data_IF_109121814850
#
_entry.id   IF_109121814850
#
_cell.length_a   1.000
_cell.length_b   1.000
_cell.length_c   1.000
_cell.angle_alpha   90.00
_cell.angle_beta   90.00
_cell.angle_gamma   90.00
#
_symmetry.space_group_name_H-M   'P 1'
#
loop_
_entity.id
_entity.type
_entity.pdbx_description
1 polymer ?
#
# COMPACT_ATOMS: atom_id res chain seq x y z
N UNK A 1 -10.07 13.38 -38.22
CA UNK A 1 -9.81 13.20 -36.22
C UNK A 1 -10.38 13.56 -35.44
N UNK A 2 -10.77 13.26 -34.70
CA UNK A 2 -12.34 14.17 -33.31
C UNK A 2 -11.29 13.90 -32.22
N UNK A 3 -11.24 14.93 -31.07
CA UNK A 3 -10.83 15.00 -29.93
C UNK A 3 -11.48 14.38 -29.50
N UNK A 4 -11.12 13.19 -28.82
CA UNK A 4 -11.64 12.49 -27.89
C UNK A 4 -11.78 13.18 -26.22
N UNK A 5 -12.71 13.02 -25.79
CA UNK A 5 -12.99 13.06 -24.33
C UNK A 5 -12.58 11.74 -23.60
N UNK A 6 -12.04 12.03 -22.61
CA UNK A 6 -11.08 10.97 -21.61
C UNK A 6 -11.81 11.54 -20.06
N UNK A 7 -12.37 10.61 -20.18
CA UNK A 7 -13.04 10.40 -18.31
C UNK A 7 -12.64 9.27 -17.72
N UNK A 8 -11.67 10.14 -16.55
CA UNK A 8 -11.08 9.32 -15.15
C UNK A 8 -11.57 9.78 -14.19
N UNK A 9 -11.75 8.81 -13.45
CA UNK A 9 -12.45 9.21 -11.75
C UNK A 9 -11.43 8.96 -10.87
N UNK A 10 -11.13 9.62 -10.45
CA UNK A 10 -10.57 9.41 -9.31
C UNK A 10 -10.89 8.62 -8.11
N UNK A 11 -9.74 8.12 -6.86
CA UNK A 11 -10.22 7.36 -5.90
C UNK A 11 -11.45 7.98 -5.25
N UNK A 12 -11.88 9.40 -5.43
CA UNK A 12 -12.65 9.53 -4.59
C UNK A 12 -14.09 9.80 -5.65
N UNK A 13 -14.13 8.96 -6.38
CA UNK A 13 -15.38 9.51 -7.99
C UNK A 13 -15.90 10.74 -7.97
N UNK A 14 -14.75 11.25 -8.21
CA UNK A 14 -14.59 12.60 -8.73
C UNK A 14 -14.55 12.10 -10.60
N UNK A 15 -15.08 12.83 -11.31
CA UNK A 15 -14.86 12.87 -12.52
C UNK A 15 -14.05 13.69 -13.52
N UNK A 16 -12.90 13.65 -13.39
CA UNK A 16 -11.96 14.60 -14.02
C UNK A 16 -11.71 13.99 -15.94
N UNK A 17 -11.84 15.17 -16.56
CA UNK A 17 -12.80 14.98 -18.03
C UNK A 17 -11.37 16.06 -18.11
N UNK A 18 -10.91 14.82 -19.34
CA UNK A 18 -9.43 15.26 -20.07
C UNK A 18 -9.58 15.88 -22.04
N UNK A 19 -9.81 16.12 -22.73
CA UNK A 19 -9.40 16.33 -24.02
C UNK A 19 -8.07 15.54 -24.59
N UNK A 20 -8.12 14.65 -24.87
CA UNK A 20 -7.14 14.42 -25.81
C UNK A 20 -7.25 14.71 -27.59
N UNK A 21 -6.51 15.77 -28.07
CA UNK A 21 -6.17 16.38 -28.87
C UNK A 21 -5.38 15.50 -29.77
N UNK A 22 -5.72 14.97 -30.81
CA UNK A 22 -5.06 14.65 -32.14
C UNK A 22 -3.87 15.07 -32.31
N UNK A 23 -2.83 14.80 -32.01
CA UNK A 23 -1.72 13.14 -31.98
C UNK A 23 -1.77 12.92 -30.65
N UNK A 24 -1.95 13.31 -29.70
CA UNK A 24 -1.52 13.07 -28.54
C UNK A 24 -2.13 11.49 -28.35
N UNK A 25 -0.90 11.24 -27.79
CA UNK A 25 -1.72 10.10 -27.12
C UNK A 25 -2.23 9.86 -25.52
N UNK A 26 -2.92 8.92 -25.14
CA UNK A 26 -3.57 9.00 -23.96
C UNK A 26 -2.21 9.54 -22.81
N UNK A 27 -1.03 8.74 -22.64
CA UNK A 27 -0.25 8.59 -21.80
C UNK A 27 0.30 10.34 -21.95
N UNK A 28 0.33 10.63 -22.79
CA UNK A 28 0.82 12.27 -22.73
C UNK A 28 -0.32 13.40 -22.82
N UNK A 29 -1.30 12.90 -22.34
CA UNK A 29 -2.51 14.32 -21.69
C UNK A 29 -2.25 13.50 -20.36
N UNK A 30 -2.25 12.36 -19.84
CA UNK A 30 -1.76 12.42 -18.33
C UNK A 30 -1.05 12.70 -18.19
N UNK A 31 0.90 12.84 -18.59
CA UNK A 31 1.59 13.29 -18.06
C UNK A 31 1.39 15.09 -18.10
N UNK A 32 1.19 15.86 -19.33
CA UNK A 32 0.85 17.02 -19.48
C UNK A 32 -0.13 17.71 -17.99
N UNK A 33 -1.14 16.54 -17.95
CA UNK A 33 -2.20 16.67 -16.99
C UNK A 33 -1.00 16.68 -15.24
N UNK A 34 -0.17 16.14 -15.31
CA UNK A 34 0.39 15.61 -14.00
C UNK A 34 0.10 14.27 -13.31
N UNK A 35 -0.53 13.52 -13.93
CA UNK A 35 -0.74 12.24 -13.59
C UNK A 35 -0.07 10.94 -14.47
N UNK A 36 0.89 10.72 -13.00
CA UNK A 36 1.51 9.47 -13.15
C UNK A 36 0.87 8.43 -14.35
N UNK A 37 1.25 7.93 -15.34
CA UNK A 37 0.26 7.01 -16.27
C UNK A 37 0.56 5.34 -15.65
N UNK A 38 1.35 4.95 -14.45
CA UNK A 38 1.78 3.82 -13.65
C UNK A 38 0.13 3.61 -12.65
N UNK A 39 0.13 5.11 -12.40
CA UNK A 39 -1.51 5.17 -11.34
C UNK A 39 -2.23 4.88 -12.39
N UNK A 40 -2.98 4.94 -13.06
CA UNK A 40 -3.90 4.76 -13.82
C UNK A 40 -4.69 3.19 -14.48
N UNK A 41 -6.05 3.01 -14.08
CA UNK A 41 -6.52 2.06 -14.47
C UNK A 41 -7.38 1.77 -15.44
N UNK A 42 -7.21 1.44 -16.50
CA UNK A 42 -8.51 1.55 -17.71
C UNK A 42 -9.82 0.20 -17.81
N UNK A 43 -10.86 0.88 -18.44
CA UNK A 43 -11.91 0.14 -18.18
C UNK A 43 -12.17 0.33 -19.60
N UNK A 44 -12.60 -0.78 -20.01
CA UNK A 44 -13.17 -1.17 -21.79
C UNK A 44 -14.33 -1.41 -21.38
N UNK A 45 -15.90 -1.12 -21.94
CA UNK A 45 -17.59 -1.34 -22.05
C UNK A 45 -16.75 -1.96 -23.65
N UNK A 46 -17.47 -3.54 -23.21
CA UNK A 46 -17.79 -4.24 -24.44
C UNK A 46 -18.78 -4.41 -24.79
N UNK A 47 -19.39 -4.03 -26.05
CA UNK A 47 -20.68 -4.88 -26.50
C UNK A 47 -21.19 -6.02 -25.97
N UNK A 48 -22.58 -5.61 -24.85
CA UNK A 48 -22.82 -6.79 -24.28
C UNK A 48 -22.66 -6.39 -22.73
N UNK A 49 -22.13 -5.47 -22.38
CA UNK A 49 -22.13 -4.61 -20.62
C UNK A 49 -21.33 -5.23 -19.69
N UNK A 50 -20.17 -6.18 -20.11
CA UNK A 50 -19.47 -6.32 -19.32
C UNK A 50 -18.43 -5.45 -19.35
N UNK A 51 -17.77 -4.91 -18.04
CA UNK A 51 -17.28 -3.67 -17.96
C UNK A 51 -15.24 -4.73 -17.87
N UNK A 52 -14.53 -4.66 -18.86
CA UNK A 52 -13.36 -5.68 -18.37
C UNK A 52 -12.24 -4.52 -18.59
N UNK A 53 -11.51 -4.58 -16.89
CA UNK A 53 -10.09 -4.02 -16.36
C UNK A 53 -9.49 -4.14 -17.56
N UNK A 54 -8.37 -3.40 -17.55
CA UNK A 54 -7.36 -4.22 -18.89
C UNK A 54 -6.35 -2.60 -18.59
N UNK A 55 -4.87 -3.22 -17.70
CA UNK A 55 -4.39 -2.43 -17.82
C UNK A 55 -3.37 -2.25 -19.52
N UNK A 56 -4.04 -2.10 -20.38
CA UNK A 56 -3.34 -1.88 -21.67
C UNK A 56 -3.06 -0.81 -21.77
N UNK A 57 -1.71 -1.13 -22.55
CA UNK A 57 -0.89 0.50 -22.77
C UNK A 57 -1.17 0.59 -24.73
N UNK A 58 -2.50 1.36 -25.21
CA UNK A 58 -2.19 1.65 -26.68
C UNK A 58 -1.13 2.70 -26.67
N UNK A 59 -0.22 2.66 -28.06
CA UNK A 59 0.38 2.91 -28.79
C UNK A 59 0.62 3.31 -30.02
N UNK A 60 0.58 4.20 -30.54
CA UNK A 60 1.07 4.87 -32.21
C UNK A 60 1.45 6.29 -32.13
N UNK A 61 2.72 6.93 -31.01
CA UNK A 61 3.00 8.11 -31.88
C UNK A 61 4.61 7.94 -31.09
N UNK A 62 5.80 8.13 -32.13
CA UNK A 62 6.88 8.83 -31.72
C UNK A 62 7.08 10.03 -31.34
N UNK A 63 7.65 9.97 -29.96
CA UNK A 63 8.33 11.63 -29.23
C UNK A 63 10.01 11.43 -29.97
N UNK A 64 10.20 12.58 -30.26
CA UNK A 64 11.64 13.28 -30.63
C UNK A 64 12.03 13.86 -29.08
N UNK A 65 13.09 13.17 -28.07
CA UNK A 65 14.03 13.51 -27.46
C UNK A 65 14.87 13.83 -27.83
N UNK A 66 15.32 15.12 -27.32
CA UNK A 66 16.57 16.30 -26.97
C UNK A 66 17.17 15.03 -26.09
N UNK A 67 18.11 14.54 -26.85
CA UNK A 67 19.07 13.46 -26.50
C UNK A 67 18.44 11.47 -26.10
N UNK A 68 18.58 11.34 -27.42
CA UNK A 68 18.05 9.75 -27.11
C UNK A 68 19.36 8.74 -27.07
N UNK A 69 19.15 8.31 -25.82
CA UNK A 69 19.54 6.76 -25.57
C UNK A 69 18.97 6.17 -26.41
N UNK A 70 19.17 5.13 -27.29
CA UNK A 70 18.58 4.04 -28.08
C UNK A 70 18.50 3.04 -27.20
N UNK A 71 16.76 2.83 -26.69
CA UNK A 71 16.42 1.81 -25.67
C UNK A 71 15.62 0.45 -27.06
N UNK A 72 16.59 -0.60 -26.89
CA UNK A 72 15.98 -1.33 -27.59
C UNK A 72 14.48 -2.00 -27.26
N UNK A 73 13.21 -2.34 -27.87
CA UNK A 73 12.80 -3.24 -27.38
C UNK A 73 11.73 -4.51 -27.29
N UNK A 74 11.91 -5.22 -26.34
CA UNK A 74 12.30 -6.82 -26.73
C UNK A 74 10.42 -7.16 -25.72
N UNK A 75 9.73 -7.97 -26.39
CA UNK A 75 8.37 -8.02 -25.87
C UNK A 75 8.34 -9.93 -26.28
N UNK A 76 7.76 -9.77 -24.63
CA UNK A 76 8.00 -11.35 -24.16
C UNK A 76 6.48 -11.75 -23.71
N UNK A 77 5.67 -12.32 -24.61
CA UNK A 77 4.35 -13.47 -24.30
C UNK A 77 4.22 -14.30 -23.58
N UNK A 78 3.43 -14.50 -22.67
CA UNK A 78 3.03 -15.52 -21.66
C UNK A 78 2.20 -16.80 -22.79
N UNK A 79 1.17 -16.06 -23.07
CA UNK A 79 0.43 -16.95 -23.75
C UNK A 79 0.14 -15.85 -25.68
N UNK A 80 0.50 -16.55 -26.66
CA UNK A 80 0.32 -15.92 -27.70
C UNK A 80 -1.10 -15.80 -28.26
N UNK A 81 -2.13 -16.78 -28.07
CA UNK A 81 -3.27 -17.03 -28.58
C UNK A 81 -4.20 -16.01 -27.43
N UNK A 82 -4.11 -15.78 -26.38
CA UNK A 82 -4.83 -15.20 -25.60
C UNK A 82 -4.84 -13.44 -25.29
N UNK A 83 -5.59 -12.74 -25.30
CA UNK A 83 -5.84 -11.53 -25.26
C UNK A 83 -5.21 -11.03 -23.92
N UNK A 84 -4.20 -9.97 -24.26
CA UNK A 84 -3.29 -9.33 -23.34
C UNK A 84 -4.38 -8.47 -22.53
N UNK A 85 -4.37 -8.98 -21.05
CA UNK A 85 -5.03 -8.55 -19.96
C UNK A 85 -3.74 -7.59 -18.55
N UNK A 86 -3.03 -7.96 -18.57
CA UNK A 86 -1.54 -6.86 -17.81
C UNK A 86 -0.43 -6.60 -18.85
N UNK A 87 -0.02 -5.55 -18.93
CA UNK A 87 1.63 -5.77 -19.69
C UNK A 87 2.63 -5.18 -17.90
N UNK A 88 3.68 -5.77 -18.11
CA UNK A 88 4.60 -5.35 -17.37
C UNK A 88 5.75 -4.78 -18.13
N UNK A 89 6.47 -3.83 -17.73
CA UNK A 89 7.30 -3.07 -18.50
C UNK A 89 8.59 -3.20 -17.35
N UNK A 90 9.87 -3.14 -17.68
CA UNK A 90 11.00 -2.72 -17.32
C UNK A 90 11.65 -2.64 -17.75
N UNK A 91 12.78 -1.46 -17.84
CA UNK A 91 13.87 -1.04 -18.31
C UNK A 91 15.08 -1.78 -17.62
N UNK A 92 16.22 -1.82 -18.37
CA UNK A 92 17.06 -2.24 -17.66
C UNK A 92 18.54 -2.77 -18.70
N UNK A 93 19.67 -2.99 -18.28
CA UNK A 93 21.00 -3.53 -18.62
C UNK A 93 20.58 -4.99 -19.35
N UNK A 94 20.74 -5.03 -20.77
CA UNK A 94 20.78 -6.22 -20.68
C UNK A 94 22.21 -7.35 -20.89
N UNK A 95 22.56 -8.64 -21.32
CA UNK A 95 23.62 -9.58 -20.98
C UNK A 95 24.90 -8.36 -21.51
N UNK A 96 24.63 -7.41 -22.24
CA UNK A 96 25.68 -6.90 -22.88
C UNK A 96 25.99 -5.41 -22.54
N UNK A 97 25.14 -4.91 -21.57
CA UNK A 97 24.78 -4.02 -20.88
C UNK A 97 24.39 -2.66 -21.62
N UNK A 98 24.06 -2.97 -22.39
CA UNK A 98 22.56 -2.02 -23.71
C UNK A 98 21.69 -1.73 -22.71
N UNK A 99 21.06 -1.05 -22.90
CA UNK A 99 19.84 -0.59 -22.44
C UNK A 99 18.66 -0.99 -22.91
N UNK A 100 18.19 -2.22 -22.45
CA UNK A 100 16.53 -2.84 -23.09
C UNK A 100 15.01 -2.16 -22.43
N UNK A 101 14.30 -2.37 -22.95
CA UNK A 101 13.08 -1.91 -22.48
C UNK A 101 12.32 -3.21 -22.51
N UNK A 102 12.30 -3.96 -22.00
CA UNK A 102 11.63 -5.40 -21.81
C UNK A 102 9.78 -5.35 -21.55
N UNK A 103 8.97 -5.80 -22.05
CA UNK A 103 7.37 -5.92 -21.84
C UNK A 103 6.60 -7.39 -21.86
N UNK A 104 6.60 -7.83 -20.90
CA UNK A 104 5.62 -8.80 -20.55
C UNK A 104 4.18 -8.73 -20.74
N UNK A 105 4.16 -9.68 -21.03
CA UNK A 105 2.28 -9.67 -21.89
C UNK A 105 1.78 -10.57 -21.21
N UNK A 106 0.98 -10.34 -19.70
CA UNK A 106 0.15 -11.41 -19.36
C UNK A 106 -1.23 -11.39 -19.93
N UNK A 107 -1.87 -12.83 -19.68
CA UNK A 107 -3.54 -12.71 -19.90
C UNK A 107 -3.97 -12.92 -18.58
N UNK A 108 -5.40 -13.30 -18.05
CA UNK A 108 -5.84 -13.10 -16.90
C UNK A 108 -4.91 -14.31 -15.76
N UNK A 109 -4.74 -16.00 -16.60
CA UNK A 109 -4.42 -17.00 -15.47
C UNK A 109 -2.63 -16.54 -15.39
N UNK A 110 -2.14 -16.18 -16.21
CA UNK A 110 -0.71 -16.02 -16.23
C UNK A 110 -0.51 -14.60 -15.38
N UNK A 111 -1.12 -13.46 -15.65
CA UNK A 111 -1.47 -12.55 -14.21
C UNK A 111 -1.99 -12.56 -12.88
N UNK A 112 -2.13 -13.86 -12.76
CA UNK A 112 -2.47 -14.23 -10.69
C UNK A 112 -1.66 -15.37 -10.90
N UNK A 113 -0.89 -16.16 -11.66
CA UNK A 113 0.13 -16.41 -11.43
C UNK A 113 1.13 -15.48 -10.80
N UNK A 114 1.70 -14.75 -11.89
CA UNK A 114 2.61 -13.83 -11.51
C UNK A 114 2.61 -13.43 -10.16
N UNK A 115 1.12 -12.85 -9.30
CA UNK A 115 1.25 -12.23 -8.27
C UNK A 115 0.88 -12.87 -7.42
N UNK A 116 0.04 -14.43 -7.09
CA UNK A 116 0.59 -15.25 -6.06
C UNK A 116 2.24 -15.48 -5.93
N UNK A 117 2.79 -15.81 -7.49
CA UNK A 117 4.11 -16.23 -7.01
C UNK A 117 4.82 -14.69 -6.70
N UNK A 118 5.03 -13.98 -7.16
CA UNK A 118 5.72 -12.49 -6.52
C UNK A 118 5.56 -12.24 -4.96
N UNK A 119 4.07 -12.76 -4.65
CA UNK A 119 3.82 -12.85 -3.26
C UNK A 119 4.79 -13.71 -2.45
N UNK A 120 4.54 -14.89 -2.61
CA UNK A 120 4.95 -16.09 -2.11
C UNK A 120 6.49 -16.13 -2.47
N UNK A 121 7.47 -15.80 -3.11
CA UNK A 121 8.77 -15.13 -3.63
C UNK A 121 9.16 -14.77 -2.62
N UNK A 122 8.55 -13.22 -2.15
CA UNK A 122 9.14 -12.35 -1.01
C UNK A 122 9.16 -13.04 0.19
N UNK A 123 7.81 -13.52 0.34
CA UNK A 123 7.50 -14.48 1.47
C UNK A 123 8.31 -15.59 2.30
N UNK A 124 8.98 -16.12 1.30
CA UNK A 124 10.19 -17.33 1.26
C UNK A 124 11.50 -16.37 1.22
N UNK A 125 11.84 -15.92 0.90
CA UNK A 125 12.88 -15.38 0.51
C UNK A 125 13.64 -14.20 1.64
N UNK A 126 12.38 -13.67 2.49
CA UNK A 126 12.68 -12.92 3.87
C UNK A 126 12.72 -13.60 4.69
N UNK A 127 12.13 -14.69 4.73
CA UNK A 127 11.74 -16.18 5.93
C UNK A 127 10.59 -15.21 6.96
N UNK A 128 9.63 -14.80 6.38
CA UNK A 128 8.81 -13.83 7.34
C UNK A 128 7.97 -14.73 8.10
N UNK A 129 7.46 -16.12 7.81
CA UNK A 129 6.85 -16.90 8.42
C UNK A 129 7.83 -17.99 8.51
N UNK A 130 7.21 -18.91 9.92
CA UNK A 130 8.02 -20.36 10.47
C UNK A 130 6.41 -20.87 10.77
N UNK A 131 6.78 -22.14 11.66
CA UNK A 131 5.29 -22.92 11.65
C UNK A 131 5.17 -22.59 12.69
N UNK A 132 5.78 -22.14 13.96
CA UNK A 132 5.37 -21.68 15.05
C UNK A 132 4.64 -20.55 16.07
N UNK A 133 5.17 -19.82 14.23
CA UNK A 133 4.28 -18.24 14.64
C UNK A 133 3.06 -18.46 15.11
N UNK A 134 2.62 -17.52 15.82
CA UNK A 134 1.39 -16.56 16.16
C UNK A 134 1.37 -15.50 15.78
N UNK A 135 0.59 -15.52 14.67
CA UNK A 135 0.33 -13.56 13.68
C UNK A 135 -0.90 -13.28 13.56
N UNK A 136 -0.21 -11.88 13.81
CA UNK A 136 -1.90 -10.90 14.18
C UNK A 136 -1.96 -10.41 13.02
N UNK A 137 -2.79 -10.20 12.37
CA UNK A 137 -3.25 -10.08 10.96
C UNK A 137 -3.79 -8.68 10.71
N UNK A 138 -3.30 -7.00 10.75
CA UNK A 138 -4.37 -6.15 10.69
C UNK A 138 -5.17 -6.20 9.59
N UNK A 139 -6.60 -6.10 9.52
CA UNK A 139 -8.02 -6.46 8.98
C UNK A 139 -8.36 -5.13 8.86
N UNK A 140 -7.92 -4.27 7.62
CA UNK A 140 -9.57 -3.01 7.91
C UNK A 140 -11.07 -3.22 7.09
N UNK A 141 -10.85 -4.60 6.24
CA UNK A 141 -11.60 -4.46 5.05
C UNK A 141 -11.48 -3.58 4.22
N UNK A 142 -10.25 -3.19 3.93
CA UNK A 142 -9.90 -2.70 2.89
C UNK A 142 -9.67 -3.40 1.35
N UNK A 143 -9.24 -2.87 0.01
CA UNK A 143 -8.52 -3.65 -0.77
C UNK A 143 -7.08 -4.67 -0.24
N UNK A 144 -6.17 -3.54 -0.41
CA UNK A 144 -5.13 -3.78 0.73
C UNK A 144 -4.84 -5.25 1.66
N UNK A 145 -5.83 -4.87 2.80
CA UNK A 145 -5.96 -5.91 4.09
C UNK A 145 -6.68 -7.11 3.92
N UNK A 146 -7.71 -7.33 2.34
CA UNK A 146 -8.01 -8.53 1.74
C UNK A 146 -7.11 -9.30 1.15
N UNK A 147 -6.85 -8.37 -0.34
CA UNK A 147 -5.90 -9.47 -0.52
C UNK A 147 -4.85 -9.90 -0.06
N UNK A 148 -4.41 -9.36 0.97
CA UNK A 148 -3.49 -10.10 1.95
C UNK A 148 -3.44 -10.89 2.96
N UNK A 149 -4.82 -11.29 3.26
CA UNK A 149 -5.48 -11.94 3.91
C UNK A 149 -5.53 -13.16 2.87
N UNK A 150 -6.11 -13.34 1.97
CA UNK A 150 -6.61 -13.71 1.01
C UNK A 150 -4.93 -14.66 0.54
N UNK A 151 -3.85 -13.94 -0.04
CA UNK A 151 -2.65 -14.64 0.00
C UNK A 151 -1.79 -14.91 1.05
N UNK A 152 -2.16 -14.83 1.93
CA UNK A 152 -1.12 -15.11 3.49
C UNK A 152 -2.07 -16.76 3.40
N UNK A 153 -3.14 -16.85 3.19
CA UNK A 153 -4.20 -17.78 3.31
C UNK A 153 -3.72 -19.17 2.19
N UNK A 154 -3.80 -18.26 0.85
CA UNK A 154 -3.24 -19.14 0.00
C UNK A 154 -1.80 -20.16 0.54
N UNK A 155 -0.62 -18.90 0.77
CA UNK A 155 0.27 -19.20 1.22
C UNK A 155 0.88 -20.45 2.34
N UNK A 156 -0.55 -20.29 3.37
CA UNK A 156 -0.80 -21.31 4.35
C UNK A 156 -0.91 -22.43 4.26
N UNK A 157 -1.86 -23.03 2.85
CA UNK A 157 -2.04 -24.12 2.31
C UNK A 157 -0.92 -24.33 1.52
N UNK A 158 0.09 -23.70 0.98
CA UNK A 158 1.52 -24.07 0.06
C UNK A 158 2.47 -24.41 1.16
N UNK A 159 2.71 -24.14 1.39
CA UNK A 159 3.86 -23.72 2.77
C UNK A 159 4.03 -23.67 4.08
N UNK A 160 3.06 -22.81 4.38
CA UNK A 160 3.10 -22.31 6.00
C UNK A 160 2.32 -22.73 6.94
N UNK A 161 2.58 -23.19 8.08
CA UNK A 161 1.58 -24.02 10.00
C UNK A 161 1.79 -23.03 10.26
N UNK A 162 1.94 -21.22 9.73
CA UNK A 162 1.90 -20.25 11.10
C UNK A 162 0.29 -20.01 10.92
N UNK A 163 0.07 -19.44 12.58
CA UNK A 163 -1.47 -19.71 12.91
C UNK A 163 -1.56 -17.98 12.58
N UNK A 164 -3.04 -17.40 12.10
CA UNK A 164 -3.21 -16.57 11.65
C UNK A 164 -4.61 -15.58 12.50
N UNK A 165 -4.48 -14.73 12.74
CA UNK A 165 -5.36 -13.98 13.56
C UNK A 165 -5.83 -12.52 13.01
N UNK A 166 -6.95 -12.64 12.52
CA UNK A 166 -7.77 -11.13 11.74
C UNK A 166 -7.96 -10.18 12.39
N UNK A 167 -7.48 -9.00 12.60
CA UNK A 167 -7.70 -8.08 13.86
C UNK A 167 -8.47 -6.72 13.40
N UNK A 168 -9.68 -6.66 12.96
CA UNK A 168 -9.88 -5.22 13.38
C UNK A 168 -9.77 -4.15 14.43
N UNK A 169 -9.60 -2.98 13.98
CA UNK A 169 -9.83 -1.77 15.08
C UNK A 169 -10.41 -0.85 15.26
N UNK A 170 -11.71 -1.07 15.72
CA UNK A 170 -12.66 -0.31 16.08
C UNK A 170 -12.97 0.65 15.09
N UNK A 171 -14.30 1.88 15.16
CA UNK A 171 -14.81 2.32 14.11
C UNK A 171 -13.65 3.05 12.88
N UNK A 172 -12.52 2.99 13.41
CA UNK A 172 -11.26 3.42 12.58
C UNK A 172 -11.10 2.92 11.23
N UNK A 173 -11.59 1.82 11.60
CA UNK A 173 -11.58 0.85 10.01
C UNK A 173 -12.89 0.97 9.37
N UNK A 174 -13.88 1.49 9.71
CA UNK A 174 -15.19 1.55 8.87
C UNK A 174 -16.00 0.33 8.98
N UNK A 175 -17.29 0.24 9.60
CA UNK A 175 -18.13 -0.32 10.42
C UNK A 175 -19.34 -0.94 8.81
N UNK A 176 -19.26 -0.38 7.81
CA UNK A 176 -19.81 -1.37 6.79
C UNK A 176 -19.32 -2.19 5.94
N UNK A 177 -18.45 -2.51 6.39
CA UNK A 177 -17.73 -3.91 5.32
C UNK A 177 -17.73 -4.76 6.76
N UNK A 178 -18.09 -4.98 8.23
CA UNK A 178 -17.85 -5.66 8.95
C UNK A 178 -18.51 -6.95 8.99
N UNK A 179 -19.39 -7.42 8.21
CA UNK A 179 -20.62 -8.21 8.12
C UNK A 179 -20.12 -9.15 7.22
N UNK A 180 -19.13 -8.49 5.81
CA UNK A 180 -18.05 -8.63 5.06
C UNK A 180 -16.72 -9.41 5.53
N UNK A 181 -16.52 -8.82 6.05
CA UNK A 181 -15.12 -9.35 7.19
C UNK A 181 -15.11 -10.45 7.88
N UNK A 182 -16.55 -10.22 8.56
CA UNK A 182 -16.61 -11.48 9.43
C UNK A 182 -17.55 -12.57 8.85
N UNK A 183 -18.08 -12.72 7.59
CA UNK A 183 -18.44 -13.63 6.74
C UNK A 183 -17.05 -14.41 6.07
N UNK A 184 -16.17 -13.32 5.74
CA UNK A 184 -14.89 -13.69 4.52
C UNK A 184 -13.84 -14.63 5.76
N UNK A 185 -13.37 -14.27 6.89
CA UNK A 185 -12.80 -14.34 7.84
C UNK A 185 -13.20 -15.80 8.28
N UNK A 186 -14.74 -16.30 8.37
CA UNK A 186 -15.38 -17.17 9.02
C UNK A 186 -15.32 -18.43 7.35
N UNK A 187 -15.53 -18.07 6.33
CA UNK A 187 -15.61 -18.97 5.35
C UNK A 187 -14.27 -19.77 4.99
N UNK A 188 -13.19 -18.77 5.49
CA UNK A 188 -11.58 -19.20 5.09
C UNK A 188 -10.88 -19.85 6.59
N UNK A 189 -11.79 -19.87 7.53
CA UNK A 189 -11.09 -20.49 8.86
C UNK A 189 -10.32 -19.36 9.80
N UNK A 190 -10.24 -18.14 9.49
CA UNK A 190 -9.66 -17.26 9.97
C UNK A 190 -10.13 -16.83 10.95
N UNK A 191 -9.64 -16.97 12.60
CA UNK A 191 -10.16 -16.07 13.76
C UNK A 191 -10.02 -14.39 13.06
N UNK A 192 -10.98 -13.73 13.71
CA UNK A 192 -11.67 -12.67 13.49
C UNK A 192 -12.30 -11.84 14.77
N UNK A 193 -11.07 -10.86 15.05
CA UNK A 193 -11.32 -10.02 16.42
C UNK A 193 -11.45 -9.14 15.76
N UNK A 194 -12.54 -7.95 16.55
CA UNK A 194 -13.01 -6.27 16.69
C UNK A 194 -12.00 -5.95 17.88
N UNK A 195 -11.66 -4.99 18.01
CA UNK A 195 -11.18 -4.38 19.20
C UNK A 195 -12.54 -2.91 18.95
N UNK A 196 -13.21 -2.72 19.92
CA UNK A 196 -13.44 -1.33 20.03
C UNK A 196 -13.23 -0.74 20.63
N UNK A 197 -14.03 0.99 20.21
CA UNK A 197 -13.64 2.03 20.72
C UNK A 197 -13.24 2.36 22.05
N UNK A 198 -13.78 1.89 22.73
CA UNK A 198 -13.37 1.91 24.25
C UNK A 198 -12.37 1.25 24.79
N UNK A 199 -11.48 0.11 24.07
CA UNK A 199 -10.28 0.11 24.61
C UNK A 199 -9.31 0.73 23.38
N UNK A 200 -9.70 1.62 23.12
CA UNK A 200 -8.73 2.89 22.34
C UNK A 200 -8.93 3.69 22.99
N UNK A 201 -9.45 4.32 23.46
CA UNK A 201 -10.59 5.11 24.37
C UNK A 201 -9.36 5.21 25.87
N UNK A 202 -9.06 3.32 26.23
CA UNK A 202 -8.34 3.39 27.41
C UNK A 202 -7.13 3.15 27.40
N UNK A 203 -6.62 2.46 26.12
CA UNK A 203 -5.21 2.34 25.55
C UNK A 203 -4.36 3.88 25.70
N UNK A 204 -5.15 4.82 25.03
CA UNK A 204 -4.58 6.23 25.23
C UNK A 204 -4.82 6.74 26.00
N UNK A 205 -5.69 6.69 26.96
CA UNK A 205 -6.35 7.80 28.21
C UNK A 205 -7.14 8.49 27.66
N UNK A 206 -8.10 8.46 26.56
CA UNK A 206 -8.77 9.45 26.12
C UNK A 206 -9.88 9.81 26.95
N UNK A 207 -10.21 11.57 27.01
CA UNK A 207 -10.90 12.22 27.69
C UNK A 207 -12.67 11.90 26.49
N UNK A 208 -12.05 11.50 25.61
CA UNK A 208 -13.58 11.66 24.55
C UNK A 208 -13.37 10.46 23.97
N UNK A 209 -14.67 10.13 22.91
CA UNK A 209 -14.52 9.09 21.88
C UNK A 209 -13.65 9.38 20.70
N UNK A 210 -12.74 8.73 20.28
CA UNK A 210 -11.78 8.25 19.15
C UNK A 210 -12.59 8.92 18.05
N UNK A 211 -13.58 8.86 17.65
CA UNK A 211 -14.68 8.83 16.47
C UNK A 211 -14.44 10.90 16.53
N UNK A 212 -14.78 11.37 17.60
CA UNK A 212 -14.79 12.79 17.60
C UNK A 212 -13.41 13.50 17.69
N UNK A 213 -12.47 12.78 18.68
CA UNK A 213 -11.24 13.56 18.50
C UNK A 213 -10.76 13.72 16.84
N UNK A 214 -10.98 12.24 15.95
CA UNK A 214 -10.84 12.69 14.77
C UNK A 214 -11.07 13.65 13.84
N UNK A 215 -12.34 14.02 14.06
CA UNK A 215 -13.16 14.74 13.92
C UNK A 215 -12.83 16.17 13.88
N UNK A 216 -12.35 16.63 14.99
CA UNK A 216 -11.48 17.41 15.68
C UNK A 216 -10.03 17.58 14.90
N UNK A 217 -9.55 16.86 14.80
CA UNK A 217 -8.32 16.73 13.76
C UNK A 217 -8.38 16.93 12.97
N UNK A 218 -9.29 16.86 11.78
CA UNK A 218 -9.30 17.07 10.98
C UNK A 218 -9.78 18.84 10.59
N UNK A 219 -10.61 18.98 11.18
CA UNK A 219 -10.83 20.12 11.47
C UNK A 219 -10.08 21.40 11.91
N UNK A 220 -9.18 20.87 12.45
CA UNK A 220 -8.07 21.84 13.01
C UNK A 220 -6.53 22.35 12.25
N UNK A 221 -5.68 22.96 13.17
CA UNK A 221 -4.52 23.30 12.05
C UNK A 221 -3.80 21.72 11.95
N UNK A 222 -4.05 20.43 12.75
CA UNK A 222 -3.61 19.20 12.55
C UNK A 222 -4.17 18.57 11.73
N UNK A 223 -4.75 18.74 10.74
CA UNK A 223 -5.23 17.96 9.57
C UNK A 223 -4.73 17.48 9.11
N UNK A 224 -3.43 17.56 8.74
CA UNK A 224 -2.26 16.94 8.18
C UNK A 224 -1.96 15.73 8.91
N UNK A 225 -1.70 15.47 10.54
CA UNK A 225 -1.28 14.76 11.20
C UNK A 225 -2.17 13.56 11.46
N UNK A 226 -3.45 14.03 10.68
CA UNK A 226 -4.74 12.73 11.14
C UNK A 226 -4.46 11.50 10.73
N UNK A 227 -4.24 11.46 9.31
CA UNK A 227 -3.60 9.96 9.45
C UNK A 227 -2.58 9.31 9.73
N UNK A 228 -1.74 10.34 10.77
CA UNK A 228 -0.77 9.79 11.23
C UNK A 228 -0.88 9.42 12.51
N UNK A 229 -1.80 9.90 12.88
CA UNK A 229 -2.60 9.56 14.36
C UNK A 229 -3.35 8.36 14.38
N UNK A 230 -4.20 8.25 13.29
CA UNK A 230 -5.05 7.31 13.33
C UNK A 230 -4.17 5.93 12.85
N UNK A 231 -3.20 5.96 11.82
CA UNK A 231 -2.27 4.76 11.68
C UNK A 231 -1.24 4.18 13.06
N UNK A 232 -1.10 5.72 13.62
CA UNK A 232 -0.39 4.80 15.12
C UNK A 232 -1.33 4.53 16.12
N UNK A 233 -2.22 4.93 16.29
CA UNK A 233 -4.02 4.45 17.14
C UNK A 233 -3.74 2.97 16.71
N UNK A 234 -4.46 2.59 15.61
CA UNK A 234 -4.25 1.53 14.96
C UNK A 234 -3.46 0.20 15.01
N UNK A 235 -2.10 0.76 14.66
CA UNK A 235 -0.50 0.02 15.54
C UNK A 235 -0.56 -0.45 16.70
N UNK A 236 -0.94 0.75 17.56
CA UNK A 236 -0.67 0.21 18.96
C UNK A 236 -1.65 -0.57 19.28
N UNK A 237 -3.12 -0.60 18.66
CA UNK A 237 -3.71 -1.62 19.20
C UNK A 237 -3.61 -2.83 18.57
N UNK A 238 -2.98 -2.97 18.11
CA UNK A 238 -2.68 -4.09 17.20
C UNK A 238 -1.20 -4.87 17.62
N UNK A 239 -0.53 -4.16 18.28
CA UNK A 239 0.73 -4.23 19.30
C UNK A 239 -0.19 -4.70 20.80
N UNK A 240 -0.91 -3.93 21.29
CA UNK A 240 -1.61 -4.32 22.82
C UNK A 240 -1.86 -5.61 22.17
N UNK A 241 -3.28 -6.37 21.23
CA UNK A 241 -3.90 -7.54 21.03
C UNK A 241 -2.45 -8.59 20.98
N UNK A 242 -1.28 -8.10 20.37
CA UNK A 242 -0.32 -9.34 20.45
C UNK A 242 0.16 -9.74 21.41
N UNK A 243 0.37 -8.59 22.30
CA UNK A 243 0.71 -9.08 23.64
C UNK A 243 -0.29 -9.78 24.28
N UNK A 244 -1.58 -9.63 24.22
CA UNK A 244 -2.86 -9.79 25.38
C UNK A 244 -3.33 -11.21 24.97
N UNK A 245 -2.29 -12.13 23.74
CA UNK A 245 -2.40 -13.09 23.22
C UNK A 245 -1.10 -13.87 23.20
N UNK A 246 -0.32 -13.47 23.26
CA UNK A 246 1.18 -13.80 23.22
C UNK A 246 1.26 -14.00 21.68
N UNK A 247 0.99 -13.61 20.85
CA UNK A 247 1.20 -13.77 19.45
C UNK A 247 3.00 -12.97 19.13
N UNK A 248 4.08 -13.24 18.08
CA UNK A 248 4.74 -13.09 17.78
C UNK A 248 5.23 -12.35 16.68
N UNK A 249 4.03 -12.02 16.30
CA UNK A 249 4.49 -11.00 14.76
C UNK A 249 3.25 -10.69 14.88
N UNK A 250 3.34 -8.99 13.78
CA UNK A 250 2.39 -8.18 13.22
C UNK A 250 2.21 -8.37 11.70
N UNK A 251 1.38 -8.10 10.88
CA UNK A 251 1.20 -8.59 9.29
C UNK A 251 0.33 -6.88 9.43
N UNK A 252 0.97 -5.69 8.47
CA UNK A 252 0.18 -4.65 7.92
C UNK A 252 0.30 -5.17 6.56
N UNK A 253 -0.87 -4.58 5.67
CA UNK A 253 -1.23 -4.76 4.01
C UNK A 253 -0.37 -3.26 3.95
N UNK A 254 0.53 -3.32 3.32
CA UNK A 254 1.63 -1.70 2.86
C UNK A 254 1.63 -2.27 1.46
N UNK A 255 1.26 -1.71 0.17
CA UNK A 255 1.90 -2.03 -0.90
C UNK A 255 3.43 -1.40 -1.39
N UNK A 256 3.95 -1.82 -2.53
CA UNK A 256 5.09 -1.32 -3.23
C UNK A 256 5.65 -0.30 -3.50
N UNK A 257 4.68 0.28 -3.87
CA UNK A 257 4.13 2.18 -3.84
C UNK A 257 4.62 2.48 -2.23
N UNK A 258 4.16 2.47 -1.20
CA UNK A 258 4.71 2.63 0.13
C UNK A 258 6.47 2.54 0.40
N UNK A 259 6.37 0.93 0.30
CA UNK A 259 8.08 0.98 0.56
C UNK A 259 8.81 2.13 -0.18
N UNK A 260 8.62 2.43 -1.62
CA UNK A 260 9.69 3.41 -2.57
C UNK A 260 9.40 4.62 -2.10
N UNK A 261 8.32 4.77 -1.11
CA UNK A 261 7.87 6.19 -0.75
C UNK A 261 9.11 6.22 0.53
N UNK A 262 9.13 5.19 1.40
CA UNK A 262 9.92 4.94 2.82
C UNK A 262 11.45 5.10 2.07
N UNK A 263 11.84 4.02 0.86
CA UNK A 263 13.13 4.24 0.64
C UNK A 263 13.08 5.78 -0.02
N UNK A 264 12.63 6.88 -0.72
CA UNK A 264 12.80 7.93 -1.65
C UNK A 264 12.65 8.42 -0.11
N UNK A 265 12.25 8.87 0.84
CA UNK A 265 12.17 9.69 2.27
C UNK A 265 13.62 9.34 2.63
N UNK A 266 13.72 8.29 2.89
CA UNK A 266 15.28 7.67 3.06
C UNK A 266 16.64 8.67 2.70
N UNK A 267 16.53 8.52 1.32
CA UNK A 267 17.56 9.12 0.55
C UNK A 267 17.07 10.77 0.57
N UNK A 268 16.43 11.38 0.88
CA UNK A 268 15.67 12.81 0.56
C UNK A 268 16.25 13.57 2.16
N UNK A 269 15.76 12.69 2.96
CA UNK A 269 16.03 13.16 4.50
C UNK A 269 17.35 12.61 5.28
N UNK A 270 18.13 11.91 4.82
CA UNK A 270 18.73 10.68 5.72
C UNK A 270 18.43 10.11 6.45
N UNK A 271 17.05 10.14 7.09
CA UNK A 271 16.90 9.25 7.90
C UNK A 271 16.54 8.10 7.93
N UNK A 272 17.22 7.41 8.96
CA UNK A 272 17.32 5.94 8.47
C UNK A 272 16.24 5.53 8.54
N UNK A 273 15.66 3.97 7.90
CA UNK A 273 14.76 3.09 7.38
C UNK A 273 15.42 1.46 8.13
N UNK A 274 14.04 1.50 9.56
CA UNK A 274 14.21 -0.02 10.23
C UNK A 274 14.37 -0.86 9.24
N UNK A 275 14.55 -1.49 8.22
CA UNK A 275 14.13 -2.56 7.31
C UNK A 275 13.24 -2.18 6.23
N UNK A 276 13.33 -3.52 5.22
CA UNK A 276 12.62 -2.87 4.13
C UNK A 276 11.45 -3.76 4.13
N UNK A 277 11.02 -4.84 4.24
CA UNK A 277 9.94 -5.98 4.50
C UNK A 277 10.24 -6.73 5.68
N UNK A 278 10.92 -5.90 6.69
CA UNK A 278 10.71 -6.52 8.15
C UNK A 278 11.04 -5.56 8.81
N UNK A 279 10.20 -5.35 10.26
CA UNK A 279 11.13 -4.35 10.93
C UNK A 279 10.69 -4.85 12.20
N UNK A 280 11.66 -4.50 13.31
CA UNK A 280 11.61 -4.85 14.80
C UNK A 280 11.89 -3.57 15.64
N UNK A 281 10.26 -3.34 16.61
CA UNK A 281 10.30 -2.01 17.38
C UNK A 281 10.37 -1.97 18.57
N UNK A 282 11.11 -2.46 19.57
CA UNK A 282 11.26 -2.52 20.45
C UNK A 282 11.12 -4.48 20.17
N UNK A 283 10.63 -4.56 21.78
CA UNK A 283 9.41 -6.25 21.48
C UNK A 283 8.61 -6.65 20.24
N UNK A 284 8.46 -5.72 19.56
CA UNK A 284 7.19 -5.82 18.64
C UNK A 284 7.72 -6.53 17.19
N UNK A 285 7.25 -7.52 16.03
CA UNK A 285 8.22 -8.17 14.86
C UNK A 285 7.22 -7.68 13.68
N UNK A 286 7.48 -6.79 12.47
CA UNK A 286 6.46 -6.63 11.91
C UNK A 286 7.16 -7.23 10.38
N UNK A 287 5.79 -7.28 10.01
CA UNK A 287 6.12 -8.03 8.47
C UNK A 287 5.28 -7.58 7.57
N UNK A 288 5.76 -7.25 6.19
CA UNK A 288 4.93 -6.66 5.30
C UNK A 288 5.09 -7.26 3.68
N UNK A 289 4.09 -8.48 3.84
CA UNK A 289 4.05 -9.31 2.69
C UNK A 289 3.96 -8.23 1.42
N UNK A 290 2.70 -7.92 1.12
CA UNK A 290 2.14 -6.66 0.31
C UNK A 290 2.91 -5.82 -0.57
N UNK A 291 4.57 -5.53 0.24
CA UNK A 291 5.37 -4.67 -0.22
C UNK A 291 5.97 -5.21 -1.99
N UNK A 292 5.42 -6.41 -1.75
CA UNK A 292 6.08 -7.21 -2.94
C UNK A 292 4.99 -6.67 -4.42
N UNK A 293 3.63 -6.14 -4.11
CA UNK A 293 3.34 -5.75 -5.46
C UNK A 293 2.28 -4.13 -5.20
N UNK A 294 2.82 -3.70 -6.70
CA UNK A 294 2.01 -2.69 -6.59
C UNK A 294 0.67 -2.85 -6.42
N UNK A 295 -0.39 -1.50 -6.38
CA UNK A 295 -1.35 -1.31 -6.23
C UNK A 295 -2.44 -1.46 -7.06
N UNK A 296 -1.58 -1.34 -8.39
CA UNK A 296 -2.43 -1.48 -9.45
C UNK A 296 -2.53 -2.99 -9.96
N UNK A 297 -1.60 -3.37 -9.06
CA UNK A 297 -1.68 -5.24 -9.48
C UNK A 297 -2.91 -5.98 -8.59
N UNK A 298 -2.73 -5.29 -7.32
CA UNK A 298 -3.66 -5.48 -6.07
C UNK A 298 -5.18 -5.61 -6.63
N UNK A 299 -5.41 -4.01 -6.84
CA UNK A 299 -6.88 -3.80 -7.74
C UNK A 299 -7.26 -4.71 -8.98
N UNK A 300 -6.45 -5.25 -10.06
CA UNK A 300 -6.40 -5.98 -10.84
C UNK A 300 -6.80 -7.46 -10.41
N UNK A 301 -5.83 -8.42 -9.55
CA UNK A 301 -6.16 -9.13 -8.97
C UNK A 301 -7.55 -9.32 -7.80
N UNK A 302 -7.72 -8.38 -7.26
CA UNK A 302 -9.32 -7.78 -6.37
C UNK A 302 -10.10 -8.61 -7.33
N UNK A 303 -10.18 -7.52 -8.29
CA UNK A 303 -10.95 -7.95 -9.45
C UNK A 303 -11.18 -9.98 -10.23
N UNK A 304 -10.45 -10.32 -10.30
CA UNK A 304 -10.09 -11.82 -10.75
C UNK A 304 -10.46 -12.87 -9.80
N UNK A 305 -10.00 -12.50 -8.46
CA UNK A 305 -10.43 -13.73 -7.68
C UNK A 305 -11.46 -13.61 -6.45
N UNK A 306 -11.51 -12.26 -6.44
CA UNK A 306 -12.45 -11.37 -5.17
C UNK A 306 -13.56 -10.25 -5.32
N UNK A 307 -13.97 -11.14 -7.13
CA UNK A 307 -14.74 -9.97 -7.61
C UNK A 307 -16.02 -9.93 -6.47
N UNK A 308 -16.77 -10.59 -6.50
CA UNK A 308 -18.22 -10.04 -5.71
C UNK A 308 -17.48 -8.97 -4.29
N UNK A 309 -16.54 -9.30 -3.69
CA UNK A 309 -15.95 -8.10 -3.05
C UNK A 309 -15.63 -6.97 -3.83
N UNK A 310 -14.96 -7.01 -4.54
CA UNK A 310 -14.06 -6.17 -5.10
C UNK A 310 -15.43 -4.79 -5.77
N UNK A 311 -17.11 -5.32 -6.04
CA UNK A 311 -18.17 -4.56 -6.41
C UNK A 311 -18.59 -3.96 -5.03
N UNK A 312 -18.59 -4.66 -4.03
CA UNK A 312 -19.15 -4.40 -2.81
C UNK A 312 -18.06 -2.90 -2.33
N UNK A 313 -16.89 -3.10 -2.15
CA UNK A 313 -15.88 -2.49 -1.98
C UNK A 313 -15.73 -1.06 -3.34
N UNK A 314 -15.97 -1.08 -4.25
CA UNK A 314 -16.26 -0.29 -4.85
C UNK A 314 -17.03 0.55 -5.13
N UNK A 315 -18.48 -0.18 -4.89
CA UNK A 315 -19.98 0.31 -4.91
C UNK A 315 -19.67 1.22 -3.67
N UNK A 316 -18.99 1.00 -2.46
CA UNK A 316 -18.80 2.04 -1.18
C UNK A 316 -17.84 3.30 -1.17
N UNK A 317 -16.75 2.55 -2.11
CA UNK A 317 -14.87 3.39 -2.05
C UNK A 317 -15.77 5.14 -2.42
N UNK A 318 -16.97 5.51 -2.92
CA UNK A 318 -17.38 6.82 -3.15
C UNK A 318 -17.23 7.72 -1.77
N UNK A 319 -16.89 6.88 -0.83
CA UNK A 319 -16.64 7.72 0.96
C UNK A 319 -15.58 7.26 1.22
N UNK A 320 -13.86 7.57 0.54
CA UNK A 320 -12.97 8.09 1.00
C UNK A 320 -12.80 8.50 2.06
N UNK A 321 -11.98 8.10 3.24
CA UNK A 321 -12.52 8.69 5.06
C UNK A 321 -11.94 9.72 4.80
N UNK A 322 -12.59 10.65 5.23
CA UNK A 322 -12.00 12.37 5.17
C UNK A 322 -10.42 12.20 5.93
N UNK A 323 -9.86 11.71 6.24
CA UNK A 323 -8.55 11.40 7.12
C UNK A 323 -7.25 10.94 6.21
N UNK A 324 -8.06 10.19 4.85
CA UNK A 324 -6.83 9.25 4.15
C UNK A 324 -6.75 10.67 3.10
N UNK A 325 -7.26 11.40 3.19
CA UNK A 325 -6.76 12.73 2.14
C UNK A 325 -5.47 13.69 2.42
N UNK A 326 -5.76 13.43 4.37
CA UNK A 326 -4.95 14.74 4.88
C UNK A 326 -3.70 14.48 5.66
N UNK A 327 -2.70 13.12 4.36
CA UNK A 327 -1.28 12.86 4.46
C UNK A 327 -0.46 14.32 4.72
N UNK A 328 0.47 14.16 5.38
CA UNK A 328 1.78 15.32 5.74
C UNK A 328 2.11 15.72 3.91
N UNK A 329 1.86 16.80 3.78
CA UNK A 329 2.61 17.56 2.28
C UNK A 329 3.51 16.58 1.80
N UNK A 330 4.56 16.58 2.67
CA UNK A 330 5.98 15.97 2.69
C UNK A 330 5.98 14.59 1.76
N UNK A 331 4.89 13.85 2.35
CA UNK A 331 5.11 12.14 2.04
C UNK A 331 3.96 12.32 0.89
N UNK A 332 3.11 12.91 1.00
CA UNK A 332 2.11 13.32 -0.90
C UNK A 332 3.04 13.55 -1.48
N UNK A 333 4.04 14.53 -1.57
CA UNK A 333 5.30 14.85 -2.74
C UNK A 333 5.75 13.67 -2.75
N UNK A 334 6.27 13.28 -1.98
CA UNK A 334 7.33 11.51 -1.97
C UNK A 334 6.97 10.98 -2.83
N UNK A 335 5.15 10.43 -2.81
CA UNK A 335 4.00 9.34 -3.34
C UNK A 335 4.00 10.06 -4.93
N UNK A 336 4.02 11.44 -4.78
CA UNK A 336 3.95 11.78 -6.53
C UNK A 336 5.38 11.66 -7.02
N UNK A 337 6.56 11.97 -6.40
CA UNK A 337 7.64 11.72 -6.90
C UNK A 337 7.61 9.91 -7.25
N UNK A 338 7.51 9.47 -6.51
CA UNK A 338 7.27 7.75 -6.94
C UNK A 338 6.96 7.66 -8.29
N UNK A 339 5.44 7.64 -8.24
CA UNK A 339 4.70 7.94 -9.34
C UNK A 339 5.37 7.88 -10.87
N UNK A 340 6.12 9.41 -10.55
CA UNK A 340 6.36 9.87 -11.73
C UNK A 340 7.74 9.17 -12.02
N UNK A 341 8.93 8.54 -11.09
CA UNK A 341 10.00 7.94 -11.66
C UNK A 341 9.54 6.32 -11.99
N UNK A 342 8.03 5.89 -11.31
CA UNK A 342 7.77 4.67 -11.82
C UNK A 342 6.94 4.61 -13.42
N UNK A 343 6.57 5.81 -13.61
CA UNK A 343 5.98 6.14 -15.20
C UNK A 343 7.63 6.70 -16.09
N UNK A 344 8.90 7.38 -15.67
CA UNK A 344 9.58 7.62 -16.34
C UNK A 344 10.45 6.37 -16.74
N UNK A 345 11.37 5.60 -15.41
CA UNK A 345 11.88 4.78 -15.48
C UNK A 345 10.70 3.42 -15.18
N UNK A 346 10.22 2.76 -15.91
CA UNK A 346 9.35 1.73 -15.39
C UNK A 346 11.16 0.53 -14.87
N UNK A 347 10.72 -0.19 -13.65
CA UNK A 347 11.00 -1.06 -13.46
C UNK A 347 12.60 -0.51 -12.23
N UNK A 348 12.55 1.04 -11.95
CA UNK A 348 13.35 1.35 -11.36
C UNK A 348 13.61 1.46 -9.81
N UNK A 349 12.22 1.18 -9.12
CA UNK A 349 12.12 0.62 -7.50
C UNK A 349 13.12 -0.77 -7.26
N UNK A 350 13.04 -1.76 -8.36
CA UNK A 350 14.01 -3.08 -8.37
C UNK A 350 15.89 -2.05 -7.97
N UNK A 351 15.96 -1.14 -8.45
CA UNK A 351 17.48 -0.91 -8.35
C UNK A 351 17.31 0.27 -7.24
N UNK A 352 16.03 0.63 -6.80
CA UNK A 352 15.91 1.57 -5.56
C UNK A 352 16.52 0.74 -3.98
N UNK A 353 15.45 -0.23 -4.32
CA UNK A 353 15.14 -1.28 -3.59
C UNK A 353 16.64 -2.34 -3.04
N UNK A 354 17.22 -2.32 -3.81
CA UNK A 354 18.61 -3.23 -4.04
C UNK A 354 20.04 -2.00 -3.68
N UNK A 355 19.37 -0.30 -3.79
CA UNK A 355 20.29 0.31 -3.10
C UNK A 355 20.05 0.48 -1.78
N UNK A 356 18.45 0.63 -1.17
CA UNK A 356 18.28 0.72 -0.18
C UNK A 356 19.19 -0.57 0.79
N UNK A 357 18.72 -1.83 0.35
CA UNK A 357 19.06 -2.82 1.16
C UNK A 357 20.68 -2.60 1.69
N UNK A 358 21.53 -2.91 0.26
CA UNK A 358 23.24 -2.64 0.89
C UNK A 358 23.19 -1.92 1.54
N UNK A 359 22.67 -0.07 1.89
CA UNK A 359 22.90 0.91 2.41
C UNK A 359 22.38 0.33 3.75
N UNK A 360 21.11 -0.33 4.15
CA UNK A 360 20.99 -0.70 5.52
C UNK A 360 21.93 -1.66 6.03
N UNK A 361 22.52 -2.71 5.16
CA UNK A 361 23.39 -4.16 5.93
C UNK A 361 24.63 -2.69 6.25
N UNK A 362 24.86 -1.96 4.77
CA UNK A 362 26.51 -1.28 5.53
C UNK A 362 26.45 -0.31 6.63
N UNK A 363 25.23 0.67 7.09
CA UNK A 363 25.07 1.79 7.78
C UNK A 363 25.11 1.54 8.71
N UNK A 364 24.85 -0.07 9.60
CA UNK A 364 24.86 -0.59 10.86
C UNK A 364 23.81 -0.02 11.87
N UNK A 365 22.84 1.07 11.03
CA UNK A 365 22.32 2.41 11.68
C UNK A 365 21.85 1.36 12.86
N UNK A 366 21.81 1.09 14.17
CA UNK A 366 21.19 1.04 15.10
C UNK A 366 20.41 1.91 15.92
N UNK A 367 18.84 1.65 15.48
CA UNK A 367 18.12 2.48 15.63
C UNK A 367 17.60 2.43 16.94
N UNK A 368 17.72 3.31 18.06
CA UNK A 368 16.96 3.37 19.32
C UNK A 368 15.46 3.76 19.35
N UNK A 369 14.93 2.76 19.83
CA UNK A 369 13.27 2.92 20.32
C UNK A 369 12.90 3.31 21.72
N UNK A 370 11.72 4.32 21.83
CA UNK A 370 12.06 4.55 23.04
C UNK A 370 10.20 3.82 23.40
N UNK A 371 9.57 4.11 24.37
CA UNK A 371 8.21 3.74 24.86
C UNK A 371 7.49 5.37 25.00
N UNK A 372 6.55 5.12 24.46
CA UNK A 372 5.35 6.36 25.02
C UNK A 372 5.23 6.41 26.44
N UNK A 373 5.07 7.35 27.00
CA UNK A 373 5.00 7.13 28.55
C UNK A 373 2.86 7.18 28.91
N UNK A 374 2.33 7.84 27.34
CA UNK A 374 0.95 7.81 27.42
C UNK A 374 0.66 6.61 27.02
N UNK A 375 0.70 6.67 25.94
CA UNK A 375 0.06 4.83 24.81
C UNK A 375 0.95 3.52 25.18
N UNK A 376 2.39 3.86 25.93
CA UNK A 376 2.76 3.05 25.58
C UNK A 376 3.95 2.11 24.11
N UNK A 377 3.22 2.78 22.92
CA UNK A 377 3.84 3.07 22.16
C UNK A 377 5.04 2.73 21.67
N UNK A 378 5.64 2.25 21.11
CA UNK A 378 7.07 2.48 20.60
C UNK A 378 7.51 3.61 19.26
N UNK A 379 8.69 4.47 19.56
CA UNK A 379 9.07 5.74 18.35
C UNK A 379 10.06 5.65 18.42
N UNK A 380 10.40 6.23 17.19
CA UNK A 380 11.99 6.61 17.01
C UNK A 380 11.89 8.01 17.94
N UNK A 381 12.94 8.37 18.77
CA UNK A 381 13.12 9.36 19.44
C UNK A 381 14.20 10.32 18.65
N UNK A 382 13.75 11.64 18.13
CA UNK A 382 14.53 12.64 17.93
C UNK A 382 15.64 12.76 18.43
N UNK A 383 16.64 12.77 17.68
CA UNK A 383 18.33 13.38 18.18
C UNK A 383 18.09 14.30 19.14
N UNK A 384 18.23 14.34 20.16
CA UNK A 384 18.93 15.05 21.51
C UNK A 384 17.68 15.37 22.37
N UNK A 385 16.66 15.06 22.05
CA UNK A 385 15.35 14.87 22.55
C UNK A 385 14.87 14.02 23.84
N UNK A 386 14.99 14.41 24.70
CA UNK A 386 14.85 13.39 26.00
C UNK A 386 12.83 13.15 25.75
N UNK A 387 12.21 13.42 24.54
CA UNK A 387 11.16 12.61 24.26
C UNK A 387 10.60 11.70 25.36
N UNK A 388 9.41 12.04 26.27
CA UNK A 388 8.32 11.01 26.67
C UNK A 388 7.51 10.66 26.41
N UNK A 389 7.12 11.39 25.13
CA UNK A 389 5.70 11.08 24.71
C UNK A 389 6.04 10.79 22.91
N UNK A 390 5.10 10.22 22.35
CA UNK A 390 5.02 9.65 20.64
C UNK A 390 3.96 11.15 20.24
N UNK A 391 4.46 11.20 19.03
CA UNK A 391 3.90 12.44 18.24
C UNK A 391 2.95 12.47 18.29
N UNK A 392 2.13 11.07 18.02
CA UNK A 392 0.76 11.21 18.32
C UNK A 392 0.16 11.22 19.56
N UNK A 393 0.14 11.23 20.86
CA UNK A 393 0.47 11.19 21.95
C UNK A 393 0.44 13.22 22.14
N UNK A 394 1.69 13.68 21.67
CA UNK A 394 1.75 14.96 21.47
C UNK A 394 0.63 15.61 21.08
N UNK A 395 -0.02 15.44 19.52
CA UNK A 395 -1.32 15.98 19.11
C UNK A 395 -2.16 16.07 20.08
N UNK A 396 -2.60 14.47 20.26
CA UNK A 396 -3.88 14.72 21.51
C UNK A 396 -3.72 15.42 22.75
N UNK A 397 -2.33 15.45 23.30
CA UNK A 397 -2.42 16.43 24.36
C UNK A 397 -2.48 17.63 23.97
N UNK A 398 -2.01 18.44 23.20
CA UNK A 398 -1.82 19.81 22.41
C UNK A 398 -3.07 19.98 22.46
N UNK A 399 -4.15 19.05 22.05
CA UNK A 399 -5.81 19.11 21.18
C UNK A 399 -6.51 19.38 22.80
N UNK A 400 -6.38 18.84 24.22
CA UNK A 400 -6.67 18.32 25.25
C UNK A 400 -7.49 17.67 24.88
N UNK A 401 -7.38 16.59 24.54
CA UNK A 401 -8.06 15.27 23.98
C UNK A 401 -7.69 14.33 25.21
N UNK A 402 -6.71 14.28 25.87
CA UNK A 402 -6.22 13.26 26.95
C UNK A 402 -7.03 13.66 28.43
N UNK A 403 -7.49 12.65 29.26
CA UNK A 403 -8.03 12.95 30.44
C UNK A 403 -6.84 13.33 31.59
N UNK A 404 -7.11 14.18 32.30
CA UNK A 404 -5.92 15.10 33.14
C UNK A 404 -5.73 13.58 34.31
N UNK A 405 -4.54 13.58 34.21
CA UNK A 405 -3.82 13.06 35.02
C UNK A 405 -3.78 13.20 36.52
#
# INVERSE_FOLDING_TARGET
MIDQELNFVDKDGQVLRLTQKFPLAVDDVLRLNGIPVSSVLVSEKKDGGEKQLTAKFLFNTVFRIVGSIPIQRKILKTSPSEPTFYEKVIIGPDNSGKLERLVVEMDRSHFSDYVENTFTSLVRKENMFTADDDVVIGFSGGTDSAILLHLLLDEKRKASNARFTAVTVGTLAGTHRMDFMKHYCKEYGVEHFFIDDNAIEEAFNLNRSVGRIIDQILASEYNQKAIFVVQHIIRRMLEKFRESRNCNKIVLGLEREALLTSILSFYLSGEPIAGLYKKTDGTNNYVFPLMSLFKREENLYMGLKLHNYYEVDRSEHSKSRTYDLHSSEWRGLVMLLVGHLLDVFPGIDVYLERAAAKMIESTHLQMKFGSCENCGGSFVPSKGDHLLTCEACSVLSEMQALKSS
#
